data_IF_816307971517
#
_entry.id   IF_816307971517
#
_cell.length_a   1.000
_cell.length_b   1.000
_cell.length_c   1.000
_cell.angle_alpha   90.00
_cell.angle_beta   90.00
_cell.angle_gamma   90.00
#
_symmetry.space_group_name_H-M   'P 1'
#
loop_
_entity.id
_entity.type
_entity.pdbx_description
1 polymer ?
#
# COMPACT_ATOMS: atom_id res chain seq x y z
N UNK A 1 -6.67 -48.00 15.69
CA UNK A 1 -5.76 -47.24 15.09
C UNK A 1 -7.04 -46.27 13.56
N UNK A 2 -6.91 -44.95 14.52
CA UNK A 2 -7.30 -43.36 13.65
C UNK A 2 -7.56 -42.63 14.49
N UNK A 3 -6.41 -42.23 15.35
CA UNK A 3 -6.05 -40.84 15.73
C UNK A 3 -5.77 -39.75 14.98
N UNK A 4 -5.91 -39.53 14.10
CA UNK A 4 -5.97 -38.40 12.84
C UNK A 4 -5.61 -37.49 13.63
N UNK A 5 -4.06 -36.56 14.19
CA UNK A 5 -3.87 -35.37 14.65
C UNK A 5 -4.67 -34.41 13.53
N UNK A 6 -5.37 -33.76 14.56
CA UNK A 6 -6.45 -32.37 13.70
C UNK A 6 -5.32 -31.69 13.71
N UNK A 7 -4.40 -31.02 13.84
CA UNK A 7 -2.92 -30.04 13.40
C UNK A 7 -3.05 -30.38 12.44
N UNK A 8 -2.59 -31.56 11.96
CA UNK A 8 -2.76 -32.31 10.47
C UNK A 8 -3.57 -31.85 9.50
N UNK A 9 -5.19 -31.85 10.22
CA UNK A 9 -6.46 -31.47 9.59
C UNK A 9 -6.42 -29.87 9.16
N UNK A 10 -6.06 -29.44 9.86
CA UNK A 10 -6.02 -27.78 9.82
C UNK A 10 -4.86 -27.19 9.37
N UNK A 11 -3.26 -27.72 9.08
CA UNK A 11 -2.61 -27.51 8.59
C UNK A 11 -2.90 -27.42 6.96
N UNK A 12 -3.68 -28.32 6.22
CA UNK A 12 -4.00 -28.68 5.22
C UNK A 12 -5.34 -27.92 4.22
N UNK A 13 -5.50 -26.84 4.91
CA UNK A 13 -5.85 -25.34 4.73
C UNK A 13 -5.13 -24.22 4.84
N UNK A 14 -3.97 -24.26 5.07
CA UNK A 14 -2.73 -23.73 5.09
C UNK A 14 -2.45 -23.46 3.10
N UNK A 15 -2.43 -22.31 2.22
CA UNK A 15 -1.93 -22.22 1.26
C UNK A 15 -0.21 -21.63 1.08
N UNK A 16 0.48 -22.70 1.01
CA UNK A 16 1.64 -22.52 1.21
C UNK A 16 2.25 -21.45 0.30
N UNK A 17 2.04 -21.62 -0.82
CA UNK A 17 2.53 -20.51 -2.29
C UNK A 17 2.08 -19.25 -2.12
N UNK A 18 0.46 -19.03 -1.51
CA UNK A 18 0.03 -17.59 -1.34
C UNK A 18 1.25 -16.78 0.07
N UNK A 19 1.17 -17.88 1.06
CA UNK A 19 1.86 -17.53 2.26
C UNK A 19 3.57 -16.99 1.69
N UNK A 20 3.80 -17.66 1.15
CA UNK A 20 5.26 -17.51 0.42
C UNK A 20 5.51 -16.21 -0.98
N UNK A 21 4.23 -15.94 -1.32
CA UNK A 21 4.12 -14.72 -2.02
C UNK A 21 3.59 -13.34 -0.77
N UNK A 22 2.93 -13.72 0.18
CA UNK A 22 2.94 -12.84 1.08
C UNK A 22 4.14 -12.74 1.88
N UNK A 23 5.03 -13.75 1.52
CA UNK A 23 5.97 -13.20 3.12
C UNK A 23 7.33 -13.18 1.69
N UNK A 24 7.44 -12.10 0.88
CA UNK A 24 8.58 -12.27 -0.15
C UNK A 24 9.55 -11.51 0.71
N UNK A 25 10.94 -12.27 0.71
CA UNK A 25 11.92 -10.89 0.91
C UNK A 25 13.35 -11.16 0.30
N UNK A 26 13.64 -10.04 0.37
CA UNK A 26 14.90 -10.43 -0.96
C UNK A 26 16.03 -9.15 -0.82
N UNK A 27 16.83 -8.66 -1.91
CA UNK A 27 18.39 -7.76 -1.57
C UNK A 27 17.14 -6.48 -2.32
N UNK A 28 18.03 -5.57 -1.91
CA UNK A 28 17.56 -4.20 -2.43
C UNK A 28 17.48 -4.05 -4.39
N UNK A 29 18.97 -5.23 -4.80
CA UNK A 29 18.76 -4.89 -5.84
C UNK A 29 17.95 -6.04 -6.79
N UNK A 30 17.22 -7.21 -5.83
CA UNK A 30 15.95 -7.90 -6.38
C UNK A 30 14.52 -6.88 -6.76
N UNK A 31 14.77 -6.22 -5.54
CA UNK A 31 13.73 -5.32 -5.48
C UNK A 31 13.37 -3.57 -6.71
N UNK A 32 14.64 -3.65 -7.15
CA UNK A 32 14.85 -2.74 -8.25
C UNK A 32 14.30 -3.49 -9.67
N UNK A 33 14.99 -4.94 -9.61
CA UNK A 33 13.94 -5.28 -10.83
C UNK A 33 12.76 -5.97 -10.74
N UNK A 34 12.00 -5.82 -9.84
CA UNK A 34 11.12 -5.95 -9.65
C UNK A 34 10.09 -5.08 -9.73
N UNK A 35 10.71 -3.73 -9.49
CA UNK A 35 10.09 -2.14 -10.49
C UNK A 35 10.10 -1.88 -11.49
N UNK A 36 11.30 -2.39 -12.40
CA UNK A 36 11.49 -2.75 -13.80
C UNK A 36 10.91 -3.31 -13.72
N UNK A 37 9.92 -4.25 -13.80
CA UNK A 37 8.99 -5.77 -14.05
C UNK A 37 7.54 -5.14 -14.21
N UNK A 38 7.20 -4.39 -13.05
CA UNK A 38 6.46 -4.21 -12.15
C UNK A 38 6.20 -2.55 -12.08
N UNK A 39 6.41 -1.29 -12.18
CA UNK A 39 6.20 -0.39 -11.61
C UNK A 39 5.34 0.08 -11.02
N UNK A 40 3.95 -0.63 -10.85
CA UNK A 40 2.85 -0.52 -9.96
C UNK A 40 3.07 -0.70 -8.13
N UNK A 41 4.48 -1.21 -8.43
CA UNK A 41 4.99 -1.37 -6.92
C UNK A 41 4.96 -0.47 -6.01
N UNK A 42 5.29 0.66 -7.02
CA UNK A 42 5.55 1.98 -6.35
C UNK A 42 4.55 2.57 -6.21
N UNK A 43 3.64 2.65 -6.39
CA UNK A 43 2.41 3.16 -6.04
C UNK A 43 1.81 3.89 -4.84
N UNK A 44 2.35 5.56 -4.81
CA UNK A 44 1.37 6.06 -3.39
C UNK A 44 0.01 5.58 -3.07
N UNK A 45 -0.47 6.06 -2.14
CA UNK A 45 -1.57 5.30 -1.34
C UNK A 45 -2.85 6.16 -2.09
N UNK A 46 -2.92 6.84 -2.86
CA UNK A 46 -3.76 7.55 -2.91
C UNK A 46 -4.07 6.84 -4.81
N UNK A 47 -3.12 6.85 -5.34
CA UNK A 47 -2.90 5.68 -6.68
C UNK A 47 -3.60 4.06 -6.46
N UNK A 48 -3.12 3.91 -4.97
CA UNK A 48 -3.59 2.46 -4.96
C UNK A 48 -5.25 2.24 -4.62
N UNK A 49 -5.34 3.23 -3.46
CA UNK A 49 -6.65 3.35 -3.48
C UNK A 49 -7.76 3.56 -4.51
N UNK A 50 -7.41 4.29 -5.40
CA UNK A 50 -7.85 4.26 -6.64
C UNK A 50 -8.05 2.99 -7.76
N UNK A 51 -7.09 2.81 -7.75
CA UNK A 51 -6.46 1.09 -8.59
C UNK A 51 -7.28 0.28 -7.58
N UNK A 52 -7.45 -0.04 -6.81
CA UNK A 52 -8.34 -0.57 -6.02
C UNK A 52 -9.78 -1.20 -6.42
N UNK A 53 -10.23 0.73 -5.97
CA UNK A 53 -11.45 0.62 -6.53
C UNK A 53 -12.33 0.40 -7.93
N UNK A 54 -11.15 0.45 -8.43
CA UNK A 54 -11.32 0.46 -10.19
C UNK A 54 -11.07 -1.14 -10.43
N UNK A 55 -10.85 -2.17 -9.59
CA UNK A 55 -10.00 -3.33 -10.04
C UNK A 55 -11.57 -4.36 -10.21
N UNK A 56 -12.33 -3.79 -8.89
CA UNK A 56 -13.37 -4.64 -8.95
C UNK A 56 -14.59 -4.17 -10.27
N UNK A 57 -14.17 -3.37 -11.54
CA UNK A 57 -15.09 -2.75 -12.33
C UNK A 57 -16.03 -1.95 -11.89
N UNK A 58 -16.86 -1.08 -13.31
CA UNK A 58 -17.76 -0.21 -13.31
C UNK A 58 -18.36 -0.75 -14.28
N UNK A 59 -19.88 -0.67 -13.97
CA UNK A 59 -20.68 -0.08 -14.32
C UNK A 59 -21.50 1.69 -14.80
N UNK A 60 -21.81 1.75 -16.35
CA UNK A 60 -22.58 2.82 -16.72
C UNK A 60 -24.23 2.67 -16.92
N UNK A 61 -24.96 3.69 -16.20
CA UNK A 61 -25.87 3.78 -16.69
C UNK A 61 -26.23 5.07 -16.70
N UNK A 62 -27.67 4.84 -17.21
CA UNK A 62 -28.00 6.53 -16.83
C UNK A 62 -29.27 6.77 -16.20
N UNK A 63 -29.64 7.76 -15.18
CA UNK A 63 -30.62 8.00 -14.61
C UNK A 63 -30.76 9.90 -15.03
N UNK A 64 -32.14 10.07 -15.18
CA UNK A 64 -32.44 11.52 -15.27
C UNK A 64 -31.74 12.34 -16.79
N UNK A 65 -31.35 11.13 -17.80
CA UNK A 65 -30.58 12.26 -18.84
C UNK A 65 -28.42 11.99 -18.20
N UNK A 66 -28.67 11.72 -17.24
CA UNK A 66 -26.95 11.97 -16.70
C UNK A 66 -26.36 10.62 -16.68
N UNK A 67 -25.39 10.29 -17.04
CA UNK A 67 -24.53 9.65 -17.28
C UNK A 67 -23.73 8.91 -15.68
N UNK A 68 -24.19 8.06 -15.42
CA UNK A 68 -23.69 8.01 -13.79
C UNK A 68 -22.89 6.39 -13.96
N UNK A 69 -21.39 6.18 -13.24
CA UNK A 69 -20.92 5.50 -13.13
C UNK A 69 -21.08 4.87 -11.87
N UNK A 70 -21.22 3.90 -11.68
CA UNK A 70 -21.19 2.98 -10.64
C UNK A 70 -19.74 1.88 -10.12
N UNK A 71 -19.37 2.70 -9.04
CA UNK A 71 -18.13 1.61 -9.12
C UNK A 71 -18.16 -0.16 -7.91
N UNK A 72 -18.55 -1.04 -8.95
CA UNK A 72 -18.49 -2.51 -8.44
C UNK A 72 -18.33 -2.76 -6.92
N UNK A 73 -17.08 -2.09 -6.48
CA UNK A 73 -16.23 -2.20 -5.09
C UNK A 73 -17.54 -1.70 -4.10
N UNK A 74 -18.03 -1.14 -4.74
CA UNK A 74 -19.27 0.10 -3.27
C UNK A 74 -20.38 -1.23 -2.70
N UNK A 75 -20.58 -2.29 -4.09
CA UNK A 75 -21.73 -3.34 -3.86
C UNK A 75 -21.09 -4.26 -2.57
N UNK A 76 -19.60 -4.19 -2.10
CA UNK A 76 -19.06 -5.27 -1.25
C UNK A 76 -19.20 -6.29 -1.79
N UNK A 77 -17.81 -7.09 -2.87
CA UNK A 77 -18.08 -8.43 -3.30
C UNK A 77 -17.02 -8.92 -2.83
N UNK A 78 -16.42 -8.66 -1.25
CA UNK A 78 -15.74 -9.19 -0.77
C UNK A 78 -16.36 -10.14 0.06
N UNK A 79 -17.42 -9.31 0.95
CA UNK A 79 -18.15 -9.79 2.06
C UNK A 79 -19.88 -10.41 1.43
N UNK A 80 -19.76 -10.52 0.30
CA UNK A 80 -21.45 -10.33 -0.38
C UNK A 80 -22.16 -9.64 0.10
N UNK A 81 -21.93 -8.40 -0.12
CA UNK A 81 -23.22 -7.66 0.36
C UNK A 81 -23.11 -7.01 1.76
N UNK A 82 -22.53 -7.84 2.38
CA UNK A 82 -22.51 -7.21 3.25
C UNK A 82 -23.07 -5.89 4.31
N UNK A 83 -22.26 -5.49 3.57
CA UNK A 83 -21.81 -3.81 3.70
C UNK A 83 -22.43 -2.87 2.88
N UNK A 84 -22.33 -3.30 1.49
CA UNK A 84 -23.08 -2.68 0.16
C UNK A 84 -23.92 -1.33 0.38
N UNK A 85 -23.65 -0.37 -0.30
CA UNK A 85 -23.79 0.97 0.05
C UNK A 85 -24.48 1.30 -1.58
N UNK A 86 -25.97 1.42 -1.40
CA UNK A 86 -26.65 1.41 -2.74
C UNK A 86 -27.12 3.04 -2.11
N UNK A 87 -27.90 3.58 -3.34
CA UNK A 87 -28.33 5.25 -3.75
C UNK A 87 -27.23 6.14 -3.66
N UNK A 88 -25.87 6.13 -3.26
CA UNK A 88 -25.02 6.85 -3.09
C UNK A 88 -23.70 7.26 -4.37
N UNK A 89 -24.31 6.66 -5.65
CA UNK A 89 -23.82 6.27 -6.92
C UNK A 89 -22.88 7.77 -7.19
N UNK A 90 -23.49 9.33 -7.46
CA UNK A 90 -23.12 9.90 -7.51
C UNK A 90 -22.17 11.24 -6.17
N UNK A 91 -22.61 10.59 -4.77
CA UNK A 91 -21.14 11.18 -4.19
C UNK A 91 -19.80 9.49 -3.88
N UNK A 92 -19.91 8.75 -4.39
CA UNK A 92 -19.11 7.87 -4.53
C UNK A 92 -18.45 8.43 -5.64
N UNK A 93 -19.16 8.83 -6.77
CA UNK A 93 -18.05 9.52 -7.95
C UNK A 93 -17.03 10.34 -7.65
N UNK A 94 -17.72 11.41 -6.73
CA UNK A 94 -17.14 12.39 -6.26
C UNK A 94 -15.96 12.09 -5.82
N UNK A 95 -15.87 10.90 -4.84
CA UNK A 95 -15.27 9.86 -3.75
C UNK A 95 -14.22 9.77 -4.75
N UNK A 96 -14.55 8.83 -5.78
CA UNK A 96 -13.43 7.93 -7.03
C UNK A 96 -12.92 8.92 -7.67
N UNK A 97 -13.59 9.84 -7.89
CA UNK A 97 -12.82 11.49 -8.61
C UNK A 97 -11.84 11.86 -7.92
N UNK A 98 -11.88 12.55 -6.34
CA UNK A 98 -11.21 12.95 -5.41
C UNK A 98 -9.91 11.92 -5.81
N UNK A 99 -10.00 10.22 -5.65
CA UNK A 99 -8.51 9.77 -5.52
C UNK A 99 -8.06 9.72 -6.78
N UNK A 100 -8.96 10.07 -8.17
CA UNK A 100 -8.43 10.07 -9.05
C UNK A 100 -7.35 11.30 -9.23
N UNK A 101 -8.21 12.21 -8.89
CA UNK A 101 -6.82 13.69 -8.92
C UNK A 101 -5.79 13.35 -8.26
N UNK A 102 -5.91 12.72 -7.07
CA UNK A 102 -4.73 12.76 -5.94
C UNK A 102 -3.95 11.88 -6.68
N UNK A 103 -4.37 10.92 -7.47
CA UNK A 103 -2.98 10.01 -8.15
C UNK A 103 -2.74 10.70 -9.49
N UNK A 104 -3.36 11.63 -9.71
CA UNK A 104 -2.60 12.03 -10.95
C UNK A 104 -1.95 13.25 -10.45
N UNK A 105 -1.53 13.64 -8.98
CA UNK A 105 -0.83 14.94 -8.59
C UNK A 105 -1.44 16.12 -8.65
N UNK A 106 -2.68 16.46 -9.15
CA UNK A 106 -3.54 17.57 -9.61
C UNK A 106 -3.62 18.45 -7.69
N UNK A 107 -2.80 18.39 -6.86
CA UNK A 107 -3.09 19.26 -5.20
C UNK A 107 -3.93 18.65 -4.67
N UNK A 108 -4.86 17.25 -5.47
CA UNK A 108 -5.75 16.72 -4.35
C UNK A 108 -4.94 16.21 -3.30
N UNK A 109 -3.47 15.69 -3.42
CA UNK A 109 -3.29 14.74 -2.87
C UNK A 109 -2.47 15.36 -1.24
N UNK A 110 -2.34 16.64 -1.49
CA UNK A 110 -2.19 17.52 0.06
C UNK A 110 -3.32 17.64 0.77
N UNK A 111 -4.39 17.48 0.39
CA UNK A 111 -5.97 17.73 1.60
C UNK A 111 -6.70 17.01 2.10
N UNK A 112 -6.81 17.25 2.58
CA UNK A 112 -7.84 16.42 4.13
C UNK A 112 -9.16 16.05 3.25
N UNK A 113 -9.35 14.89 2.73
CA UNK A 113 -10.88 14.39 2.65
C UNK A 113 -11.92 14.36 4.29
N UNK A 114 -12.92 15.04 4.10
CA UNK A 114 -14.20 15.18 5.02
C UNK A 114 -15.52 14.64 4.67
N UNK A 115 -15.82 13.39 5.11
CA UNK A 115 -17.23 12.88 4.79
C UNK A 115 -17.92 13.43 5.72
N UNK A 116 -18.65 14.07 5.45
CA UNK A 116 -20.10 15.16 6.31
C UNK A 116 -21.26 14.58 5.97
N UNK A 117 -22.13 14.73 6.46
CA UNK A 117 -23.73 14.43 6.24
C UNK A 117 -24.57 13.82 7.21
N UNK A 118 -25.99 13.56 7.29
CA UNK A 118 -26.78 13.09 7.95
C UNK A 118 -26.04 11.58 8.97
N UNK A 119 -27.27 11.31 9.99
CA UNK A 119 -26.72 10.33 10.86
C UNK A 119 -26.85 9.16 9.76
N UNK A 120 -26.66 7.88 9.41
CA UNK A 120 -27.10 7.06 8.76
C UNK A 120 -26.69 6.87 7.02
N UNK A 121 -26.10 8.09 6.99
CA UNK A 121 -25.30 8.05 5.05
C UNK A 121 -24.52 7.57 5.09
N UNK A 122 -23.97 6.14 5.06
CA UNK A 122 -23.29 5.29 5.43
C UNK A 122 -21.23 5.85 5.39
N UNK A 123 -20.91 6.45 5.64
CA UNK A 123 -20.34 7.43 6.53
C UNK A 123 -18.99 6.60 6.78
N UNK A 124 -19.43 5.98 8.05
CA UNK A 124 -18.20 5.02 8.25
C UNK A 124 -18.02 3.61 7.78
N UNK A 125 -19.14 3.18 7.10
CA UNK A 125 -19.58 2.07 5.97
C UNK A 125 -18.48 2.32 4.89
N UNK A 126 -18.71 3.38 3.99
CA UNK A 126 -17.89 3.53 3.24
C UNK A 126 -16.12 3.53 3.61
N UNK A 127 -16.07 4.11 4.90
CA UNK A 127 -14.32 4.04 5.58
C UNK A 127 -14.30 2.65 5.77
N UNK A 128 -15.16 2.14 6.11
CA UNK A 128 -14.79 0.15 6.42
C UNK A 128 -14.42 -0.34 5.23
N UNK A 129 -15.23 -0.15 4.48
CA UNK A 129 -14.91 -0.78 2.89
C UNK A 129 -13.69 -0.57 2.07
N UNK A 130 -13.21 0.71 2.18
CA UNK A 130 -12.18 1.33 1.62
C UNK A 130 -11.38 0.61 2.71
N UNK A 131 -10.62 0.45 4.13
CA UNK A 131 -9.67 -0.08 4.88
C UNK A 131 -9.81 -2.00 4.68
N UNK A 132 -11.16 -2.31 4.65
CA UNK A 132 -11.06 -3.92 3.95
C UNK A 132 -10.75 -3.60 2.60
N UNK A 133 -11.00 -3.85 1.55
CA UNK A 133 -10.12 -3.15 -0.06
C UNK A 133 -9.27 -3.31 0.22
N UNK A 134 -8.47 -2.45 0.66
CA UNK A 134 -7.42 -1.96 0.38
C UNK A 134 -6.36 -3.29 1.15
N UNK A 135 -6.51 -3.60 2.19
CA UNK A 135 -5.89 -5.02 3.17
C UNK A 135 -6.49 -6.42 1.93
N UNK A 136 -7.49 -6.15 1.83
CA UNK A 136 -7.61 -7.41 0.25
C UNK A 136 -6.91 -7.26 -0.82
N UNK A 137 -6.49 -6.13 -1.02
CA UNK A 137 -6.24 -5.86 -2.30
C UNK A 137 -4.33 -5.73 -2.21
N UNK A 138 -3.95 -6.07 -1.16
CA UNK A 138 -2.82 -5.58 -0.69
C UNK A 138 -2.10 -6.97 -0.96
N UNK A 139 -2.56 -7.88 -0.58
CA UNK A 139 -2.42 -9.42 -0.86
C UNK A 139 -2.68 -9.62 -2.34
N UNK A 140 -3.12 -8.94 -3.18
CA UNK A 140 -3.41 -9.62 -4.31
C UNK A 140 -1.92 -9.69 -5.16
N UNK A 141 -1.37 -10.11 -6.49
CA UNK A 141 -0.21 -9.10 -7.23
C UNK A 141 -0.23 -8.17 -7.92
N UNK A 142 -1.88 -7.52 -8.51
CA UNK A 142 -1.98 -6.30 -8.75
C UNK A 142 -1.89 -5.01 -7.66
N UNK A 143 -1.95 -5.75 -6.22
CA UNK A 143 -2.33 -4.38 -4.96
C UNK A 143 -0.29 -4.93 -4.40
N UNK A 144 0.54 -5.25 -5.21
CA UNK A 144 1.70 -5.76 -4.53
C UNK A 144 2.41 -4.08 -4.03
N UNK A 145 2.79 -4.18 -3.11
CA UNK A 145 3.88 -3.07 -2.66
C UNK A 145 4.84 -4.02 -1.26
N UNK A 146 6.10 -2.98 -1.44
CA UNK A 146 7.37 -3.27 -0.50
C UNK A 146 7.76 -2.29 0.39
N UNK A 147 8.83 -2.96 1.36
CA UNK A 147 9.32 -1.73 2.55
C UNK A 147 10.33 -2.80 3.03
N UNK A 148 11.02 -2.12 3.75
CA UNK A 148 12.49 -2.97 4.01
C UNK A 148 12.69 -2.75 5.70
N UNK A 149 13.93 -3.71 5.71
CA UNK A 149 14.16 -3.56 7.44
C UNK A 149 15.65 -3.41 6.80
N UNK A 150 16.38 -3.14 8.25
CA UNK A 150 18.38 -3.12 8.54
C UNK A 150 18.31 -4.17 9.22
N UNK A 151 19.71 -5.28 8.66
CA UNK A 151 20.20 -6.44 8.87
C UNK A 151 21.13 -5.97 9.19
N UNK A 152 21.79 -6.72 10.40
CA UNK A 152 23.14 -6.34 10.39
C UNK A 152 24.06 -7.47 9.70
N UNK A 153 25.32 -7.42 9.82
CA UNK A 153 26.05 -7.96 8.77
C UNK A 153 26.46 -9.53 9.16
N UNK A 154 25.81 -9.84 10.36
CA UNK A 154 25.94 -11.08 11.12
C UNK A 154 24.38 -12.24 11.10
N UNK A 155 23.62 -11.08 10.63
CA UNK A 155 22.12 -11.60 9.94
C UNK A 155 21.06 -11.72 11.71
N UNK A 156 21.70 -11.28 12.53
CA UNK A 156 20.95 -11.65 14.47
C UNK A 156 20.31 -10.15 14.38
N UNK A 157 20.83 -9.41 13.90
CA UNK A 157 19.71 -8.31 14.74
C UNK A 157 18.94 -7.74 13.40
N UNK A 158 17.75 -7.43 13.28
CA UNK A 158 16.58 -7.27 12.96
C UNK A 158 16.03 -5.90 13.33
N UNK A 159 16.05 -4.43 12.60
CA UNK A 159 15.42 -3.62 12.79
C UNK A 159 14.35 -3.02 11.46
N UNK A 160 13.39 -3.19 11.80
CA UNK A 160 11.89 -2.84 10.35
C UNK A 160 12.13 -1.19 10.33
N UNK A 161 11.95 -0.66 9.29
CA UNK A 161 11.55 0.41 9.07
C UNK A 161 9.71 0.96 9.95
N UNK A 162 9.70 1.58 11.11
CA UNK A 162 8.65 2.08 11.40
C UNK A 162 7.39 2.74 10.75
N UNK A 163 7.74 3.58 9.80
CA UNK A 163 6.97 4.23 8.87
C UNK A 163 6.85 3.20 7.51
N UNK A 164 6.98 1.94 7.31
CA UNK A 164 7.04 1.06 6.54
C UNK A 164 7.21 2.09 4.95
N UNK A 165 8.14 2.46 4.59
CA UNK A 165 8.78 3.80 4.19
C UNK A 165 8.73 2.67 2.28
N UNK A 166 8.89 3.49 1.61
CA UNK A 166 8.84 2.58 -0.02
C UNK A 166 10.83 2.28 -0.48
N UNK A 167 11.09 1.43 -0.37
CA UNK A 167 12.48 1.11 -0.58
C UNK A 167 13.24 2.21 -1.44
N UNK A 168 12.56 2.61 -2.59
CA UNK A 168 13.52 3.90 -3.33
C UNK A 168 13.60 4.90 -2.65
N UNK A 169 13.16 5.21 -1.66
CA UNK A 169 13.82 6.30 -0.95
C UNK A 169 15.40 5.92 -0.29
N UNK A 170 15.41 4.86 -0.25
CA UNK A 170 17.29 4.70 0.00
C UNK A 170 18.06 5.27 -0.86
N UNK A 171 17.76 5.43 -1.89
CA UNK A 171 18.48 6.43 -2.85
C UNK A 171 18.49 7.83 -2.59
N UNK A 172 19.76 8.45 -2.20
CA UNK A 172 19.43 9.91 -1.89
C UNK A 172 18.34 10.58 -3.28
N UNK A 173 17.61 11.54 -2.62
CA UNK A 173 17.18 12.19 -3.34
C UNK A 173 17.94 13.16 -4.63
N UNK A 174 18.95 13.28 -4.17
CA UNK A 174 19.64 14.26 -5.64
C UNK A 174 20.11 13.34 -6.85
N UNK A 175 20.82 11.87 -6.32
CA UNK A 175 20.95 10.96 -7.32
C UNK A 175 19.60 10.15 -8.01
N UNK A 176 18.20 10.57 -7.21
CA UNK A 176 17.36 9.83 -7.70
C UNK A 176 16.51 9.68 -9.23
N UNK A 177 16.27 10.52 -9.86
CA UNK A 177 16.13 11.15 -11.07
C UNK A 177 17.03 10.68 -12.05
N UNK A 178 18.39 10.72 -11.98
CA UNK A 178 19.80 9.73 -12.99
C UNK A 178 19.34 8.66 -12.69
N UNK A 179 19.45 7.91 -11.28
CA UNK A 179 18.95 7.03 -11.07
C UNK A 179 18.19 6.24 -11.56
N UNK A 180 16.72 6.51 -11.94
CA UNK A 180 15.62 5.95 -12.04
C UNK A 180 15.64 6.27 -13.82
N UNK A 181 16.58 7.30 -14.18
CA UNK A 181 16.33 7.32 -15.68
C UNK A 181 17.64 6.19 -16.25
N UNK A 182 19.08 6.57 -15.42
CA UNK A 182 20.07 5.32 -16.06
C UNK A 182 19.32 3.50 -15.94
N UNK A 183 18.82 3.33 -15.12
CA UNK A 183 18.41 1.87 -14.29
C UNK A 183 17.26 1.88 -15.36
N UNK A 184 16.07 2.47 -16.36
CA UNK A 184 15.24 2.31 -17.12
C UNK A 184 13.80 1.95 -16.70
N UNK A 185 14.43 2.59 -15.09
CA UNK A 185 12.83 2.36 -14.16
C UNK A 185 11.54 3.90 -14.60
N UNK A 186 10.95 3.68 -15.35
CA UNK A 186 9.57 4.37 -15.84
C UNK A 186 8.31 3.42 -15.16
N UNK A 187 7.56 4.50 -15.13
CA UNK A 187 6.06 3.85 -14.54
C UNK A 187 5.19 4.26 -15.70
N UNK A 188 4.64 2.86 -16.28
CA UNK A 188 3.92 3.13 -17.41
C UNK A 188 2.41 4.08 -17.09
N UNK A 189 1.79 3.52 -16.02
CA UNK A 189 0.39 4.31 -15.63
C UNK A 189 0.56 5.47 -14.80
N UNK A 190 1.68 5.58 -14.08
CA UNK A 190 1.92 6.57 -13.12
C UNK A 190 3.13 6.52 -13.21
N UNK A 191 4.22 7.98 -13.34
CA UNK A 191 5.40 8.12 -12.94
C UNK A 191 5.71 8.24 -11.59
N UNK A 192 7.06 7.03 -11.57
CA UNK A 192 7.62 6.90 -10.32
C UNK A 192 7.93 8.26 -9.97
N UNK A 193 7.35 8.98 -8.95
CA UNK A 193 7.27 9.95 -7.74
C UNK A 193 7.91 9.72 -6.69
N UNK A 194 8.48 9.12 -6.64
CA UNK A 194 9.57 8.93 -4.90
C UNK A 194 9.95 10.33 -4.38
N UNK A 195 9.53 11.08 -3.77
CA UNK A 195 10.17 12.66 -3.72
C UNK A 195 10.37 12.82 -2.10
N UNK A 196 10.43 11.33 -1.18
CA UNK A 196 10.08 11.50 0.19
C UNK A 196 11.72 11.18 0.66
N UNK A 197 12.01 11.80 2.12
CA UNK A 197 13.43 11.33 2.35
C UNK A 197 12.98 9.74 3.54
N UNK A 198 13.40 9.14 3.63
CA UNK A 198 13.97 8.22 4.32
C UNK A 198 13.03 9.11 6.18
N UNK A 199 12.74 8.29 6.86
CA UNK A 199 12.23 8.64 8.01
C UNK A 199 12.98 8.74 9.12
N UNK A 200 13.23 9.77 9.85
CA UNK A 200 13.80 10.06 11.13
C UNK A 200 14.97 8.98 11.57
N UNK A 201 14.38 7.65 11.92
CA UNK A 201 14.62 6.35 12.53
C UNK A 201 15.85 5.92 11.65
N UNK A 202 15.02 5.19 9.97
CA UNK A 202 15.88 5.27 9.15
C UNK A 202 16.99 5.96 8.40
N UNK A 203 16.77 7.20 8.60
CA UNK A 203 17.82 7.97 8.06
C UNK A 203 19.02 8.03 8.74
N UNK A 204 19.07 8.22 10.26
CA UNK A 204 19.79 7.93 11.59
C UNK A 204 21.00 6.54 11.28
N UNK A 205 19.61 6.02 10.69
CA UNK A 205 20.90 4.49 11.06
C UNK A 205 21.67 4.60 9.33
N UNK A 206 21.36 5.00 8.04
CA UNK A 206 21.88 5.55 7.04
C UNK A 206 22.48 5.83 7.30
N UNK A 207 22.74 7.33 7.71
CA UNK A 207 23.77 8.06 8.02
C UNK A 207 25.15 7.75 8.66
N UNK A 208 24.61 7.16 9.87
CA UNK A 208 25.90 6.29 10.66
C UNK A 208 26.61 5.11 10.17
N UNK A 209 25.88 3.91 9.09
CA UNK A 209 26.16 3.08 8.32
C UNK A 209 27.25 3.88 7.05
N UNK A 210 26.32 4.86 6.19
CA UNK A 210 27.66 6.03 5.49
C UNK A 210 28.83 6.52 6.13
N UNK A 211 29.01 6.95 7.01
CA UNK A 211 30.25 7.20 7.99
C UNK A 211 30.94 5.99 8.34
N UNK A 212 30.35 4.76 8.97
CA UNK A 212 31.41 3.98 9.41
C UNK A 212 31.94 3.00 7.92
N UNK A 213 31.01 3.15 7.14
CA UNK A 213 31.47 2.89 5.44
C UNK A 213 32.42 3.83 4.43
N UNK A 214 32.09 4.84 5.58
CA UNK A 214 33.26 5.85 4.44
C UNK A 214 32.96 6.65 3.29
N UNK A 215 31.54 6.75 3.12
CA UNK A 215 30.42 7.00 2.13
C UNK A 215 30.16 6.09 1.20
N UNK A 216 30.72 4.95 1.56
CA UNK A 216 30.03 3.44 0.22
C UNK A 216 28.85 3.40 0.37
N UNK A 217 27.94 3.87 -0.31
CA UNK A 217 26.50 3.39 -0.20
C UNK A 217 26.06 1.92 -0.58
N UNK A 218 26.96 1.62 -1.55
CA UNK A 218 26.96 0.30 -1.86
C UNK A 218 26.81 -0.79 -0.31
N UNK A 219 27.88 -0.35 0.08
CA UNK A 219 28.07 -1.33 1.34
C UNK A 219 26.87 -0.78 2.61
N UNK A 220 26.59 0.45 2.44
CA UNK A 220 25.23 0.52 3.03
C UNK A 220 23.69 -0.20 2.93
N UNK A 221 23.66 -0.39 1.75
CA UNK A 221 22.32 -1.19 0.68
C UNK A 221 22.75 -2.41 1.37
N UNK A 222 23.80 -3.41 1.31
CA UNK A 222 24.30 -4.70 2.00
C UNK A 222 23.53 -5.08 3.17
N UNK A 223 22.88 -3.98 4.11
CA UNK A 223 22.01 -4.09 5.20
C UNK A 223 20.70 -3.91 5.32
N UNK A 224 20.14 -4.01 3.65
CA UNK A 224 19.02 -3.61 3.22
C UNK A 224 18.54 -4.88 3.11
N UNK A 225 16.89 -5.45 3.79
CA UNK A 225 16.04 -6.49 3.04
C UNK A 225 14.84 -5.89 2.92
N UNK A 226 14.22 -5.87 1.79
CA UNK A 226 13.06 -5.86 1.08
C UNK A 226 12.29 -6.73 1.68
N UNK A 227 10.61 -6.16 2.05
CA UNK A 227 10.16 -7.76 1.87
C UNK A 227 8.59 -6.88 1.36
N UNK A 228 7.83 -7.81 1.27
CA UNK A 228 6.21 -7.72 0.79
C UNK A 228 5.89 -7.33 2.29
N UNK A 229 4.91 -5.95 2.17
CA UNK A 229 3.93 -5.71 2.67
C UNK A 229 2.39 -5.98 2.46
N UNK A 230 2.07 -6.57 3.40
CA UNK A 230 0.17 -6.85 3.24
C UNK A 230 -0.21 -5.55 4.44
N UNK A 231 -1.10 -4.78 4.30
CA UNK A 231 -2.08 -4.48 4.99
C UNK A 231 -2.82 -4.76 6.29
N UNK A 232 -3.13 -4.51 7.25
CA UNK A 232 -3.77 -5.13 8.14
C UNK A 232 -4.52 -4.38 8.91
N UNK A 233 -5.86 -4.09 9.07
CA UNK A 233 -6.32 -2.98 9.70
C UNK A 233 -6.24 -3.37 11.32
N UNK A 234 -6.57 -4.76 11.41
CA UNK A 234 -5.91 -5.27 12.68
C UNK A 234 -4.53 -5.25 13.40
N UNK A 235 -3.71 -5.27 12.73
CA UNK A 235 -2.48 -4.76 13.37
C UNK A 235 -1.58 -3.60 13.07
N UNK A 236 -2.47 -2.87 12.58
CA UNK A 236 -2.59 -0.93 11.98
C UNK A 236 -1.21 -1.01 11.40
N UNK A 237 -1.08 -2.00 10.72
CA UNK A 237 -0.32 -1.86 9.33
C UNK A 237 -0.81 -1.40 7.90
N UNK A 238 -0.30 0.04 7.67
CA UNK A 238 -0.43 0.56 6.46
C UNK A 238 -1.48 1.62 6.60
N UNK A 239 -2.68 1.33 7.59
CA UNK A 239 -3.97 2.03 8.10
C UNK A 239 -3.90 2.44 10.00
N UNK A 240 -3.77 3.86 9.55
CA UNK A 240 -3.85 3.98 10.86
C UNK A 240 -5.14 4.65 11.30
N UNK A 241 -5.84 4.56 12.28
CA UNK A 241 -6.79 5.27 13.25
C UNK A 241 -6.71 6.03 13.91
N UNK A 242 -6.72 7.37 13.80
CA UNK A 242 -6.72 8.19 15.53
C UNK A 242 -7.85 8.54 15.72
N UNK A 243 -8.71 8.23 16.87
CA UNK A 243 -9.89 9.14 17.22
C UNK A 243 -9.40 10.12 18.06
N UNK A 244 -9.87 11.45 18.07
CA UNK A 244 -9.34 12.61 18.53
C UNK A 244 -10.12 12.38 19.93
N UNK A 245 -9.12 12.33 20.93
CA UNK A 245 -9.66 12.13 22.16
C UNK A 245 -9.68 13.23 22.79
N UNK A 246 -10.98 13.77 23.11
CA UNK A 246 -10.77 15.00 24.02
C UNK A 246 -10.63 14.97 25.32
N UNK A 247 -9.54 15.12 25.64
CA UNK A 247 -9.34 14.89 27.65
C UNK A 247 -10.70 15.62 28.01
N UNK A 248 -12.06 15.09 28.26
CA UNK A 248 -12.19 15.75 29.31
C UNK A 248 -12.22 15.60 30.37
N UNK A 249 -11.27 16.32 31.31
CA UNK A 249 -11.19 16.18 32.39
C UNK A 249 -12.34 15.80 33.55
#
# INVERSE_FOLDING_TARGET
MLSGNFVNRIAKFQNVEEFQDHHWTGTFEEYLQLVKRNPKVTRTAHQRLYDMVLSFGTEEYFDNKKKIVRYNFFNDPIDNGKDAVFGLDIPLMKLVNFFKSAANYYGTEKRVLLLHGPVGSSKSTIVRLLKKGIEYYSRTPEGALYTFEWVDVDGQSVIHCPMNDEPLNLIPLDWREQALEELGLHGDTYRITTRKQLNPHCRFIFNNLMEKYKGNWEKVIAHIRVKRLIFSEQDRIGVGTFQPKDEKN
#
